data_IF_190841030838
#
_entry.id   IF_190841030838
#
_cell.length_a   1.000
_cell.length_b   1.000
_cell.length_c   1.000
_cell.angle_alpha   90.00
_cell.angle_beta   90.00
_cell.angle_gamma   90.00
#
_symmetry.space_group_name_H-M   'P 1'
#
loop_
_entity.id
_entity.type
_entity.pdbx_description
1 polymer ?
#
# COMPACT_ATOMS: atom_id res chain seq x y z
N UNK A 1 -31.06 48.51 -3.13
CA UNK A 1 -29.83 48.09 -1.89
C UNK A 1 -31.29 46.67 -1.48
N UNK A 2 -30.62 45.54 -1.69
CA UNK A 2 -29.50 44.93 -2.27
C UNK A 2 -29.04 43.56 -1.10
N UNK A 3 -29.62 42.51 -0.72
CA UNK A 3 -29.11 41.35 0.15
C UNK A 3 -29.94 40.38 -0.84
N UNK A 4 -28.52 40.02 -1.72
CA UNK A 4 -28.55 38.84 -2.54
C UNK A 4 -28.49 37.26 -1.21
N UNK A 5 -29.87 36.48 -1.04
CA UNK A 5 -29.60 35.42 -0.57
C UNK A 5 -29.07 34.65 -1.64
N UNK A 6 -27.81 33.34 -1.40
CA UNK A 6 -27.10 32.81 -1.94
C UNK A 6 -27.96 31.78 -1.81
N UNK A 7 -28.61 31.40 -3.42
CA UNK A 7 -28.87 29.72 -3.70
C UNK A 7 -27.83 28.92 -3.75
N UNK A 8 -27.23 28.46 -3.08
CA UNK A 8 -26.66 27.16 -2.59
C UNK A 8 -27.05 25.71 -3.91
N UNK A 9 -26.36 26.09 -4.85
CA UNK A 9 -26.77 25.16 -5.54
C UNK A 9 -25.69 24.19 -5.68
N UNK A 10 -25.87 22.57 -4.98
CA UNK A 10 -25.38 21.51 -4.52
C UNK A 10 -24.60 21.10 -5.95
N UNK A 11 -23.38 21.37 -6.03
CA UNK A 11 -22.49 20.62 -7.21
C UNK A 11 -22.08 19.32 -7.05
N UNK A 12 -23.37 18.32 -6.66
CA UNK A 12 -22.86 17.51 -6.62
C UNK A 12 -21.73 16.55 -8.44
N UNK A 13 -21.13 16.64 -8.43
CA UNK A 13 -21.08 16.32 -9.66
C UNK A 13 -19.69 15.61 -8.94
N UNK A 14 -20.49 14.32 -8.74
CA UNK A 14 -20.03 12.94 -8.51
C UNK A 14 -19.90 12.20 -10.22
N UNK A 15 -18.73 12.24 -10.57
CA UNK A 15 -18.35 12.37 -11.62
C UNK A 15 -17.90 13.70 -12.59
N UNK A 16 -16.99 14.41 -12.65
CA UNK A 16 -16.49 15.25 -13.74
C UNK A 16 -15.23 14.41 -13.97
N UNK A 17 -15.23 13.08 -14.88
CA UNK A 17 -14.15 11.93 -15.31
C UNK A 17 -14.47 13.33 -16.60
N UNK A 18 -12.90 13.98 -17.25
CA UNK A 18 -13.14 14.60 -18.22
C UNK A 18 -13.29 13.45 -19.70
N UNK A 19 -14.08 12.95 -20.12
CA UNK A 19 -13.91 12.10 -21.12
C UNK A 19 -13.16 12.87 -22.07
N UNK A 20 -11.55 11.62 -22.30
CA UNK A 20 -10.93 12.53 -23.38
C UNK A 20 -11.45 12.38 -24.83
N UNK A 21 -11.46 13.63 -25.59
CA UNK A 21 -11.95 13.25 -27.06
C UNK A 21 -10.53 12.91 -28.09
N UNK A 22 -10.78 11.81 -28.57
CA UNK A 22 -9.92 11.48 -29.30
C UNK A 22 -9.29 12.33 -30.21
N UNK A 23 -7.41 12.93 -30.21
CA UNK A 23 -7.26 13.27 -31.23
C UNK A 23 -6.41 12.04 -31.81
N UNK A 24 -6.43 12.18 -32.86
CA UNK A 24 -5.97 11.26 -33.65
C UNK A 24 -4.23 10.81 -34.61
N UNK A 25 -4.03 9.87 -34.49
CA UNK A 25 -2.65 9.38 -35.08
C UNK A 25 -2.14 10.55 -36.05
N UNK A 26 -1.07 11.22 -35.69
CA UNK A 26 -0.11 11.71 -37.34
C UNK A 26 0.61 10.94 -37.56
N UNK A 27 -0.33 10.51 -39.25
CA UNK A 27 0.41 10.02 -40.03
C UNK A 27 0.98 11.04 -41.23
N UNK A 28 2.38 10.57 -41.53
CA UNK A 28 3.05 11.50 -42.47
C UNK A 28 3.00 11.22 -43.33
N UNK A 29 2.65 12.03 -45.05
CA UNK A 29 2.17 12.25 -45.85
C UNK A 29 2.45 13.50 -47.07
N UNK A 30 3.59 13.33 -47.74
CA UNK A 30 3.98 14.40 -48.83
C UNK A 30 2.56 14.44 -49.97
N UNK A 31 2.61 15.93 -50.19
CA UNK A 31 3.01 16.25 -51.42
C UNK A 31 2.26 17.41 -51.96
N UNK A 32 3.00 18.62 -52.89
CA UNK A 32 2.22 19.87 -53.84
C UNK A 32 1.32 20.24 -53.73
N UNK A 33 1.22 21.79 -53.43
CA UNK A 33 1.03 22.97 -54.03
C UNK A 33 -0.30 22.85 -55.29
N UNK A 34 -0.33 24.27 -55.22
CA UNK A 34 -1.11 25.08 -56.19
C UNK A 34 -2.61 25.07 -56.42
N UNK A 35 -3.02 26.38 -55.95
CA UNK A 35 -3.89 27.77 -57.35
C UNK A 35 -5.71 26.82 -57.50
N UNK A 36 -6.12 27.77 -57.45
CA UNK A 36 -7.55 27.69 -58.32
C UNK A 36 -8.77 28.76 -57.87
N UNK A 37 -9.05 29.74 -58.43
CA UNK A 37 -10.01 31.22 -57.93
C UNK A 37 -11.31 30.60 -59.07
N UNK A 38 -12.36 31.55 -58.40
CA UNK A 38 -13.44 31.62 -59.20
C UNK A 38 -14.78 31.17 -57.93
N UNK A 39 -16.14 31.88 -58.07
CA UNK A 39 -17.06 33.27 -58.35
C UNK A 39 -18.37 32.51 -57.96
N UNK A 40 -18.92 33.19 -57.23
CA UNK A 40 -20.50 33.38 -57.49
C UNK A 40 -21.61 33.83 -56.30
N UNK A 41 -21.99 34.61 -56.68
CA UNK A 41 -22.70 35.54 -55.47
C UNK A 41 -24.22 35.25 -55.48
N UNK A 42 -25.46 35.00 -53.78
CA UNK A 42 -26.55 35.65 -54.07
C UNK A 42 -27.02 35.95 -52.78
N UNK A 43 -27.71 37.00 -52.00
CA UNK A 43 -29.27 36.39 -51.72
C UNK A 43 -28.95 36.03 -50.00
N UNK A 44 -29.73 37.20 -49.65
CA UNK A 44 -30.36 37.41 -48.63
C UNK A 44 -30.74 36.50 -47.83
N UNK A 45 -31.22 36.69 -46.13
CA UNK A 45 -31.60 36.86 -44.99
C UNK A 45 -31.36 36.79 -43.74
N UNK A 46 -31.75 37.72 -42.87
CA UNK A 46 -31.52 37.79 -41.71
C UNK A 46 -31.77 36.85 -41.09
N UNK A 47 -32.22 36.01 -39.73
CA UNK A 47 -32.98 35.10 -38.97
C UNK A 47 -33.24 35.66 -37.85
N UNK A 48 -34.67 35.98 -37.82
CA UNK A 48 -34.94 36.69 -36.04
C UNK A 48 -35.02 36.47 -34.91
N UNK A 49 -34.82 36.83 -33.85
CA UNK A 49 -34.47 36.84 -32.50
C UNK A 49 -35.95 36.40 -31.86
N UNK A 50 -36.10 35.37 -31.19
CA UNK A 50 -37.24 34.43 -30.83
C UNK A 50 -36.82 34.93 -29.22
N UNK A 51 -37.90 35.35 -28.22
CA UNK A 51 -37.62 35.78 -27.07
C UNK A 51 -37.84 33.82 -25.96
N UNK A 52 -37.72 34.41 -24.98
CA UNK A 52 -37.89 33.40 -23.94
C UNK A 52 -39.27 33.19 -23.39
N UNK A 53 -39.88 32.03 -23.39
CA UNK A 53 -40.99 31.54 -22.65
C UNK A 53 -40.73 31.60 -21.25
N UNK A 54 -42.07 31.52 -20.44
CA UNK A 54 -42.26 32.07 -19.43
C UNK A 54 -42.01 30.65 -17.99
N UNK A 55 -41.00 31.21 -16.75
CA UNK A 55 -41.39 29.95 -15.84
C UNK A 55 -42.71 29.83 -15.27
N UNK A 56 -42.67 28.68 -14.41
CA UNK A 56 -44.34 28.54 -13.44
C UNK A 56 -43.91 28.56 -11.96
N UNK A 57 -44.75 29.49 -11.52
CA UNK A 57 -44.47 29.64 -10.05
C UNK A 57 -44.68 28.51 -9.22
N UNK A 58 -43.80 28.53 -7.95
CA UNK A 58 -44.57 27.63 -7.38
C UNK A 58 -45.54 27.77 -6.51
N UNK A 59 -46.94 27.09 -5.67
CA UNK A 59 -47.30 27.43 -4.49
C UNK A 59 -47.32 26.74 -3.87
N UNK A 60 -47.46 27.17 -2.37
CA UNK A 60 -47.23 26.81 -0.96
C UNK A 60 -47.49 25.36 -0.30
N UNK A 61 -46.98 24.45 -0.13
CA UNK A 61 -47.71 23.82 1.02
C UNK A 61 -46.61 23.48 2.36
N UNK A 62 -46.64 24.62 3.53
CA UNK A 62 -47.81 23.53 4.84
C UNK A 62 -47.05 23.09 5.33
N UNK A 63 -46.30 24.04 6.68
CA UNK A 63 -45.87 23.70 7.76
C UNK A 63 -46.59 22.32 8.68
N UNK A 64 -46.12 21.41 9.16
CA UNK A 64 -46.89 20.92 10.74
C UNK A 64 -46.05 19.65 11.11
N UNK A 65 -45.81 19.54 12.38
CA UNK A 65 -44.58 19.52 13.48
C UNK A 65 -44.08 18.47 13.48
N UNK A 66 -43.34 19.21 14.78
CA UNK A 66 -41.63 17.89 15.43
C UNK A 66 -42.71 17.36 16.89
N UNK A 67 -42.12 16.74 16.79
CA UNK A 67 -42.54 15.54 18.23
C UNK A 67 -41.19 14.49 18.43
N UNK A 68 -40.64 14.33 19.75
CA UNK A 68 -39.75 13.72 20.08
C UNK A 68 -39.28 12.08 20.29
N UNK A 69 -38.83 11.60 20.42
CA UNK A 69 -38.41 10.55 20.95
C UNK A 69 -37.02 9.61 20.77
N UNK A 70 -35.71 9.29 21.35
CA UNK A 70 -34.85 8.47 20.94
C UNK A 70 -35.69 7.20 21.96
N UNK A 71 -35.45 5.95 21.95
CA UNK A 71 -34.05 5.36 21.77
C UNK A 71 -33.66 3.85 20.96
N UNK A 72 -32.93 2.98 21.71
CA UNK A 72 -31.37 3.23 21.87
C UNK A 72 -30.69 1.92 20.92
N UNK A 73 -29.33 1.95 20.62
CA UNK A 73 -28.29 1.07 20.51
C UNK A 73 -28.95 0.33 19.40
N UNK A 74 -28.07 0.21 18.18
CA UNK A 74 -27.40 -0.85 17.33
C UNK A 74 -26.35 -1.18 17.82
N UNK A 75 -25.79 -2.70 18.18
CA UNK A 75 -24.24 -3.04 18.18
C UNK A 75 -23.92 -3.02 17.27
N UNK A 76 -22.76 -2.88 17.20
CA UNK A 76 -21.77 -2.13 15.87
C UNK A 76 -21.61 -3.98 15.07
N UNK A 77 -21.97 -3.80 14.02
CA UNK A 77 -22.62 -4.82 13.26
C UNK A 77 -20.90 -4.86 12.52
N UNK A 78 -20.18 -6.06 13.07
CA UNK A 78 -19.08 -6.88 12.21
C UNK A 78 -18.41 -5.84 10.95
N UNK A 79 -17.18 -6.26 10.75
CA UNK A 79 -16.53 -5.99 9.90
C UNK A 79 -16.92 -6.94 8.75
N UNK A 80 -17.80 -6.60 7.51
CA UNK A 80 -18.18 -7.14 6.22
C UNK A 80 -16.95 -7.65 6.49
N UNK A 81 -16.76 -9.18 5.45
CA UNK A 81 -16.76 -10.25 5.66
C UNK A 81 -15.87 -9.68 4.00
N UNK A 82 -14.54 -9.17 4.28
CA UNK A 82 -13.63 -8.82 3.03
C UNK A 82 -13.19 -10.53 2.41
N UNK A 83 -13.98 -11.03 1.63
CA UNK A 83 -13.25 -12.36 1.35
C UNK A 83 -11.69 -11.90 0.31
N UNK A 84 -10.46 -12.39 1.10
CA UNK A 84 -9.65 -12.45 -0.05
C UNK A 84 -9.50 -12.35 -0.95
N UNK A 85 -9.09 -11.47 -1.69
CA UNK A 85 -8.72 -11.34 -2.87
C UNK A 85 -8.20 -12.80 -3.99
N UNK A 86 -9.11 -13.24 -4.90
CA UNK A 86 -7.95 -14.19 -5.88
C UNK A 86 -6.38 -14.04 -6.01
N UNK A 87 -5.61 -15.33 -5.76
CA UNK A 87 -4.36 -15.00 -6.04
C UNK A 87 -4.18 -14.59 -7.23
N UNK A 88 -3.09 -13.65 -7.58
CA UNK A 88 -2.47 -13.07 -8.58
C UNK A 88 -3.55 -11.82 -9.47
N UNK A 89 -4.70 -11.49 -8.31
CA UNK A 89 -5.53 -10.20 -8.59
C UNK A 89 -4.63 -8.81 -7.55
N UNK A 90 -5.26 -7.89 -8.77
CA UNK A 90 -4.02 -6.25 -8.23
C UNK A 90 -5.67 -5.55 -7.55
N UNK A 91 -5.36 -4.27 -7.39
CA UNK A 91 -6.24 -3.34 -7.31
C UNK A 91 -5.24 -1.94 -7.44
N UNK A 92 -6.61 -0.94 -7.71
CA UNK A 92 -6.26 0.64 -7.86
C UNK A 92 -6.88 1.09 -6.81
N UNK A 93 -6.67 2.10 -5.81
CA UNK A 93 -6.83 2.15 -4.69
C UNK A 93 -7.09 3.56 -4.60
N UNK A 94 -7.80 4.85 -4.68
CA UNK A 94 -7.49 6.33 -3.98
C UNK A 94 -8.20 6.39 -2.54
N UNK A 95 -8.02 6.97 -1.80
CA UNK A 95 -8.16 7.37 -0.44
C UNK A 95 -7.94 9.17 -0.32
N UNK A 96 -8.75 9.48 -0.01
CA UNK A 96 -9.42 10.74 0.08
C UNK A 96 -10.04 11.27 1.80
N UNK A 97 -9.36 12.29 1.78
CA UNK A 97 -9.24 12.60 3.42
C UNK A 97 -9.81 14.16 3.28
N UNK A 98 -10.79 14.73 3.62
CA UNK A 98 -10.84 15.97 3.75
C UNK A 98 -11.56 16.14 5.20
N UNK A 99 -10.70 16.96 5.95
CA UNK A 99 -10.70 17.55 7.69
C UNK A 99 -11.31 19.16 7.63
N UNK A 100 -12.26 19.38 8.30
CA UNK A 100 -12.48 20.78 8.57
C UNK A 100 -11.62 21.21 10.08
N UNK A 101 -11.33 22.47 10.04
CA UNK A 101 -10.45 23.15 11.17
C UNK A 101 -10.99 24.39 11.50
N UNK A 102 -11.92 24.68 11.85
CA UNK A 102 -12.89 25.63 12.76
C UNK A 102 -11.76 26.78 13.08
N UNK A 103 -11.86 28.03 12.71
CA UNK A 103 -10.75 28.92 13.19
C UNK A 103 -8.99 29.06 12.58
N UNK A 104 -9.07 27.73 12.02
CA UNK A 104 -7.70 27.42 11.49
C UNK A 104 -7.57 27.83 10.24
N UNK A 105 -8.71 28.07 9.24
CA UNK A 105 -8.79 28.48 7.66
C UNK A 105 -9.76 27.07 7.13
N UNK A 106 -9.17 26.95 5.80
CA UNK A 106 -9.60 26.17 4.90
C UNK A 106 -9.78 24.81 5.67
N UNK A 107 -10.56 23.53 5.25
CA UNK A 107 -10.82 21.81 5.39
C UNK A 107 -8.67 21.75 4.81
N UNK A 108 -8.62 20.89 5.15
CA UNK A 108 -7.23 20.27 4.84
C UNK A 108 -7.96 19.38 4.11
N UNK A 109 -6.87 18.93 2.68
CA UNK A 109 -7.23 17.73 2.05
C UNK A 109 -6.34 17.07 1.76
N UNK A 110 -6.34 15.47 1.73
CA UNK A 110 -5.38 14.66 1.44
C UNK A 110 -5.88 13.92 0.50
N UNK A 111 -5.61 13.40 -0.88
CA UNK A 111 -5.38 12.37 -1.50
C UNK A 111 -4.36 11.44 -1.72
N UNK A 112 -4.13 10.17 -1.21
CA UNK A 112 -3.39 8.99 -1.61
C UNK A 112 -3.97 8.00 -2.44
N UNK A 113 -2.81 7.57 -3.91
CA UNK A 113 -3.21 6.63 -4.62
C UNK A 113 -2.19 5.35 -4.32
N UNK A 114 -3.19 4.31 -4.48
CA UNK A 114 -2.33 2.84 -4.48
C UNK A 114 -2.23 2.40 -5.26
N UNK A 115 -1.37 1.16 -5.69
CA UNK A 115 -1.65 -0.09 -6.65
C UNK A 115 -0.90 -1.03 -5.40
N UNK A 116 -2.02 -2.22 -5.41
CA UNK A 116 -2.26 -2.90 -4.35
C UNK A 116 -1.69 -2.54 -3.02
N UNK A 117 -0.64 -3.07 -2.03
CA UNK A 117 0.21 -2.08 -0.99
C UNK A 117 1.21 -1.10 -1.43
N UNK A 118 1.21 -0.51 -2.53
CA UNK A 118 2.25 0.42 -2.38
C UNK A 118 1.83 1.64 -3.24
N UNK A 119 2.08 2.84 -2.42
CA UNK A 119 1.66 4.15 -2.47
C UNK A 119 2.55 4.86 -3.52
N UNK A 120 1.85 5.35 -4.86
CA UNK A 120 2.13 5.41 -5.96
C UNK A 120 2.12 7.35 -6.20
N UNK A 121 1.36 7.88 -5.36
CA UNK A 121 1.10 8.82 -5.52
C UNK A 121 0.48 9.82 -4.56
N UNK A 122 0.84 11.00 -4.39
CA UNK A 122 -0.12 12.02 -3.24
C UNK A 122 -0.34 13.42 -2.87
N UNK A 123 -1.32 13.85 -3.03
CA UNK A 123 -1.68 14.82 -2.78
C UNK A 123 -2.04 15.35 -1.48
N UNK A 124 -1.52 16.97 -1.28
CA UNK A 124 -1.76 17.43 0.11
C UNK A 124 -1.86 18.81 -0.32
N UNK A 125 -2.92 19.44 0.76
CA UNK A 125 -3.73 20.96 0.60
C UNK A 125 -2.71 21.83 1.43
N UNK A 126 -2.21 21.24 2.49
CA UNK A 126 -1.05 22.01 2.92
C UNK A 126 0.14 22.17 2.95
N UNK A 127 0.67 21.56 1.55
CA UNK A 127 1.82 21.48 0.55
C UNK A 127 1.66 23.25 0.69
N UNK A 128 3.32 23.76 0.61
CA UNK A 128 3.49 24.82 0.09
C UNK A 128 3.30 25.23 -1.58
N UNK A 129 3.33 24.21 -2.47
CA UNK A 129 2.61 24.28 -3.72
C UNK A 129 1.73 23.25 -3.55
N UNK A 130 0.65 22.86 -3.63
CA UNK A 130 -0.14 22.35 -3.55
C UNK A 130 -0.53 21.58 -5.55
N UNK A 131 0.18 19.63 -5.24
CA UNK A 131 0.30 19.33 -6.61
C UNK A 131 0.16 17.85 -6.57
N UNK A 132 -0.02 17.32 -7.17
CA UNK A 132 -0.41 16.02 -7.65
C UNK A 132 1.09 15.37 -7.77
N UNK A 133 1.69 14.23 -6.32
CA UNK A 133 3.13 14.28 -6.47
C UNK A 133 3.48 12.83 -7.24
N UNK A 134 4.65 12.04 -7.20
CA UNK A 134 4.84 10.47 -7.48
C UNK A 134 5.04 10.02 -5.94
N UNK A 135 4.84 8.48 -6.04
CA UNK A 135 5.30 8.39 -4.41
C UNK A 135 6.57 7.15 -4.65
N UNK A 136 6.27 6.86 -6.09
CA UNK A 136 7.19 5.37 -6.61
C UNK A 136 7.69 5.84 -7.72
N UNK A 137 8.92 5.21 -7.87
CA UNK A 137 9.93 4.87 -8.83
C UNK A 137 9.30 5.05 -10.42
N UNK A 138 8.46 4.15 -10.17
CA UNK A 138 8.00 3.82 -11.72
C UNK A 138 6.94 5.24 -11.82
N UNK A 139 6.61 6.08 -11.49
CA UNK A 139 5.88 7.20 -11.60
C UNK A 139 6.89 8.07 -12.86
N UNK A 140 7.44 8.00 -13.59
CA UNK A 140 7.80 8.70 -14.88
C UNK A 140 7.30 9.24 -15.38
N UNK A 141 5.56 9.89 -15.30
CA UNK A 141 4.83 10.52 -16.42
C UNK A 141 4.86 11.91 -16.57
N UNK A 142 4.79 12.39 -17.67
CA UNK A 142 5.26 13.88 -18.60
C UNK A 142 4.25 14.73 -17.82
N UNK A 143 4.63 16.18 -18.06
CA UNK A 143 3.88 17.05 -17.24
C UNK A 143 2.42 17.21 -17.42
N UNK A 144 1.96 16.99 -18.84
CA UNK A 144 0.72 17.02 -18.93
C UNK A 144 -0.36 15.74 -17.83
N UNK A 145 0.34 14.92 -17.45
CA UNK A 145 -0.06 13.92 -16.60
C UNK A 145 -0.45 14.54 -15.64
N UNK A 146 0.33 14.99 -14.56
CA UNK A 146 0.53 15.59 -13.86
C UNK A 146 -0.36 17.13 -13.33
N UNK A 147 -0.20 17.68 -14.22
CA UNK A 147 -1.13 18.94 -14.48
C UNK A 147 -2.39 18.21 -14.47
N UNK A 148 -2.90 17.54 -15.01
CA UNK A 148 -4.23 16.63 -15.26
C UNK A 148 -4.64 16.31 -13.92
N UNK A 149 -4.18 15.62 -13.09
CA UNK A 149 -3.91 15.21 -12.05
C UNK A 149 -4.14 15.75 -10.72
N UNK A 150 -3.22 16.78 -11.03
CA UNK A 150 -3.60 18.10 -10.10
C UNK A 150 -4.58 19.07 -10.21
N UNK A 151 -5.35 19.19 -11.47
CA UNK A 151 -6.79 19.73 -11.57
C UNK A 151 -7.67 19.24 -11.18
N UNK A 152 -7.69 17.59 -11.76
CA UNK A 152 -8.58 17.03 -11.13
C UNK A 152 -8.91 16.56 -9.13
N UNK A 153 -7.87 16.66 -8.60
CA UNK A 153 -7.76 16.78 -7.41
C UNK A 153 -8.18 18.21 -6.59
N UNK A 154 -7.58 19.00 -7.35
CA UNK A 154 -8.46 20.56 -6.63
C UNK A 154 -9.77 20.82 -6.90
N UNK A 155 -10.39 20.12 -8.02
CA UNK A 155 -11.84 19.85 -8.00
C UNK A 155 -12.59 18.95 -6.92
N UNK A 156 -11.62 17.82 -6.86
CA UNK A 156 -12.47 16.99 -5.52
C UNK A 156 -12.14 17.68 -4.33
N UNK A 157 -11.10 18.52 -3.89
CA UNK A 157 -11.22 19.03 -2.89
C UNK A 157 -12.41 20.31 -2.32
N UNK A 158 -12.20 21.07 -3.93
CA UNK A 158 -13.38 21.79 -3.72
C UNK A 158 -15.13 20.99 -3.19
N UNK A 159 -15.29 19.89 -3.78
CA UNK A 159 -16.41 19.34 -3.69
C UNK A 159 -16.08 18.80 -2.20
N UNK A 160 -15.02 18.47 -1.14
CA UNK A 160 -15.24 17.92 -0.10
C UNK A 160 -15.20 19.18 0.37
N UNK A 161 -14.86 20.49 0.43
CA UNK A 161 -15.50 21.29 0.98
C UNK A 161 -16.65 21.94 1.61
N UNK A 162 -17.38 21.35 -0.16
CA UNK A 162 -19.07 21.89 -0.50
C UNK A 162 -19.51 20.55 0.81
N UNK A 163 -19.07 19.31 0.51
CA UNK A 163 -19.36 18.08 1.42
C UNK A 163 -19.66 18.37 3.19
N UNK A 164 -18.63 18.81 3.08
CA UNK A 164 -18.72 18.69 4.62
C UNK A 164 -19.47 20.17 5.44
N UNK A 165 -19.55 21.10 4.56
CA UNK A 165 -20.42 22.17 5.08
C UNK A 165 -22.13 21.60 5.09
N UNK A 166 -22.46 20.68 4.05
CA UNK A 166 -23.74 20.20 3.60
C UNK A 166 -23.59 18.78 4.90
N UNK A 167 -22.97 18.28 5.25
CA UNK A 167 -22.59 17.69 6.43
C UNK A 167 -23.24 17.90 7.97
N UNK A 168 -22.74 18.97 8.11
CA UNK A 168 -23.43 20.03 9.06
C UNK A 168 -24.44 20.34 9.44
N UNK A 169 -24.93 20.88 8.01
CA UNK A 169 -26.48 20.71 8.31
C UNK A 169 -27.82 19.69 8.05
N UNK A 170 -26.90 18.41 7.73
CA UNK A 170 -27.56 17.24 7.80
C UNK A 170 -27.82 16.67 9.31
N UNK A 171 -26.91 16.82 9.53
CA UNK A 171 -26.51 15.97 11.48
C UNK A 171 -26.76 16.98 12.40
N UNK A 172 -27.22 18.90 11.20
CA UNK A 172 -27.62 19.83 12.60
C UNK A 172 -26.52 20.05 14.07
N UNK A 173 -25.10 20.13 13.37
CA UNK A 173 -23.75 19.97 14.10
C UNK A 173 -23.40 21.35 14.06
N UNK A 174 -23.01 21.80 14.67
CA UNK A 174 -22.25 23.16 14.80
C UNK A 174 -21.03 23.66 14.19
N UNK A 175 -20.77 24.96 13.71
CA UNK A 175 -19.76 25.06 12.88
C UNK A 175 -18.13 24.97 13.83
N UNK A 176 -18.25 25.11 15.14
CA UNK A 176 -16.92 25.20 15.98
C UNK A 176 -16.60 23.73 16.42
N UNK A 177 -17.08 22.69 15.55
CA UNK A 177 -16.54 21.17 15.52
C UNK A 177 -15.77 21.00 14.47
N UNK A 178 -14.38 20.25 14.54
CA UNK A 178 -13.88 19.22 13.57
C UNK A 178 -14.25 17.89 13.00
N UNK A 179 -14.88 18.00 11.81
CA UNK A 179 -15.43 16.93 11.12
C UNK A 179 -14.73 16.25 9.75
N UNK A 180 -14.66 15.16 9.75
CA UNK A 180 -14.11 14.45 8.71
C UNK A 180 -14.88 13.62 7.53
N UNK A 181 -14.28 13.99 6.21
CA UNK A 181 -15.25 13.22 5.40
C UNK A 181 -13.96 11.92 4.56
N UNK A 182 -14.30 10.77 4.62
CA UNK A 182 -13.31 9.63 3.83
C UNK A 182 -13.79 9.35 2.64
N UNK A 183 -13.01 9.05 1.70
CA UNK A 183 -13.66 8.22 0.66
C UNK A 183 -12.04 7.43 0.29
N UNK A 184 -13.32 6.16 -0.29
CA UNK A 184 -12.25 5.37 -0.86
C UNK A 184 -12.92 4.77 -1.76
N UNK A 185 -12.19 4.93 -3.68
CA UNK A 185 -12.63 4.87 -4.52
C UNK A 185 -11.49 3.88 -5.29
N UNK A 186 -11.56 2.84 -6.23
CA UNK A 186 -10.67 1.73 -6.80
C UNK A 186 -11.69 0.97 -7.63
N UNK A 187 -10.91 0.13 -8.26
CA UNK A 187 -11.11 -1.21 -9.02
C UNK A 187 -10.10 -2.34 -8.26
N UNK A 188 -10.51 -3.65 -9.17
CA UNK A 188 -9.68 -4.95 -8.56
C UNK A 188 -9.99 -5.37 -9.72
N UNK A 189 -8.67 -6.04 -10.35
CA UNK A 189 -8.66 -6.63 -11.71
C UNK A 189 -8.46 -8.24 -10.84
N UNK A 190 -8.69 -9.44 -11.85
CA UNK A 190 -8.28 -10.57 -11.59
C UNK A 190 -6.94 -10.82 -12.35
N UNK A 191 -6.54 -11.83 -11.92
CA UNK A 191 -5.26 -12.00 -12.91
C UNK A 191 -5.42 -12.53 -14.40
N UNK A 192 -6.77 -12.25 -14.91
CA UNK A 192 -6.98 -12.33 -16.41
C UNK A 192 -6.80 -10.38 -16.55
N UNK A 193 -6.70 -9.99 -15.91
CA UNK A 193 -6.61 -8.47 -16.08
C UNK A 193 -8.50 -7.75 -16.13
N UNK A 194 -9.45 -8.79 -15.87
CA UNK A 194 -10.93 -8.18 -16.16
C UNK A 194 -11.34 -7.53 -14.72
N UNK A 195 -12.37 -6.80 -14.27
CA UNK A 195 -12.45 -6.04 -13.66
C UNK A 195 -13.38 -7.57 -12.43
N UNK A 196 -13.24 -7.45 -11.36
CA UNK A 196 -13.82 -7.96 -9.97
C UNK A 196 -14.39 -7.69 -9.34
N UNK A 197 -14.23 -6.08 -8.71
CA UNK A 197 -14.65 -5.20 -8.13
C UNK A 197 -14.29 -3.98 -8.21
N UNK A 198 -15.77 -2.99 -7.96
CA UNK A 198 -15.27 -1.82 -7.73
C UNK A 198 -15.63 -1.16 -6.73
N UNK A 199 -15.12 0.29 -6.19
CA UNK A 199 -14.88 0.73 -5.08
C UNK A 199 -15.41 2.13 -5.15
N UNK A 200 -16.54 2.71 -4.24
CA UNK A 200 -16.71 3.77 -4.12
C UNK A 200 -17.54 3.89 -2.75
N UNK A 201 -16.99 4.14 -1.18
CA UNK A 201 -17.12 4.61 -0.17
C UNK A 201 -17.10 5.60 0.07
N UNK A 202 -18.16 6.20 1.02
CA UNK A 202 -17.75 7.20 1.78
C UNK A 202 -17.86 7.24 3.37
N UNK A 203 -17.46 7.66 4.42
CA UNK A 203 -17.40 7.91 5.71
C UNK A 203 -17.46 9.19 5.96
N UNK A 204 -18.21 9.38 6.91
CA UNK A 204 -18.41 10.63 7.94
C UNK A 204 -17.97 10.49 9.62
N UNK A 205 -17.02 11.03 10.10
CA UNK A 205 -16.79 11.19 10.68
C UNK A 205 -16.18 9.87 11.46
N UNK A 206 -15.71 9.42 11.02
CA UNK A 206 -14.86 7.67 11.06
C UNK A 206 -16.16 6.52 11.07
N UNK A 207 -17.59 6.89 10.61
CA UNK A 207 -18.30 5.91 10.15
C UNK A 207 -19.03 5.74 9.05
N UNK A 208 -19.48 4.90 8.40
CA UNK A 208 -20.03 4.33 7.11
C UNK A 208 -21.05 5.23 6.63
N UNK A 209 -21.13 6.12 5.66
CA UNK A 209 -21.77 7.27 5.25
C UNK A 209 -22.91 6.73 4.28
N UNK A 210 -22.13 6.24 3.00
CA UNK A 210 -22.89 5.61 1.68
C UNK A 210 -21.95 5.04 0.86
N UNK A 211 -22.44 3.80 0.40
CA UNK A 211 -21.18 3.13 -0.37
C UNK A 211 -22.32 2.41 -1.98
N UNK A 212 -21.55 2.28 -3.12
CA UNK A 212 -22.12 1.96 -4.49
C UNK A 212 -21.85 0.32 -3.97
N UNK A 213 -22.91 -0.28 -3.91
CA UNK A 213 -23.04 -1.70 -3.90
C UNK A 213 -22.23 -2.32 -5.24
N UNK A 214 -22.01 -3.69 -5.14
CA UNK A 214 -20.77 -4.73 -5.82
C UNK A 214 -21.60 -4.76 -7.05
N UNK A 215 -23.04 -4.80 -7.36
CA UNK A 215 -23.55 -4.76 -8.79
C UNK A 215 -23.25 -3.49 -9.44
N UNK A 216 -22.86 -2.14 -8.47
CA UNK A 216 -22.16 -1.01 -9.67
C UNK A 216 -23.75 -0.33 -9.81
N UNK A 217 -25.12 -0.48 -9.48
CA UNK A 217 -26.07 0.15 -9.85
C UNK A 217 -26.55 0.75 -8.53
N UNK A 218 -26.78 0.33 -7.38
CA UNK A 218 -27.53 0.66 -6.17
C UNK A 218 -26.47 1.06 -4.92
N UNK A 219 -26.83 1.84 -4.45
CA UNK A 219 -26.76 2.26 -3.11
C UNK A 219 -27.17 1.76 -1.76
N UNK A 220 -26.12 1.76 -0.65
CA UNK A 220 -26.30 1.50 1.06
C UNK A 220 -26.46 2.66 1.39
N UNK A 221 -26.90 3.08 2.39
CA UNK A 221 -27.11 4.48 3.14
C UNK A 221 -26.94 3.61 4.21
N UNK A 222 -26.19 4.18 5.28
CA UNK A 222 -25.70 3.93 6.86
C UNK A 222 -26.50 4.70 7.62
N UNK A 223 -27.56 5.54 7.11
CA UNK A 223 -28.19 6.13 8.35
C UNK A 223 -29.45 7.23 7.17
N UNK A 224 -30.25 8.03 8.20
CA UNK A 224 -31.37 8.58 7.64
C UNK A 224 -30.93 9.74 7.02
N UNK A 225 -29.54 10.22 7.39
CA UNK A 225 -29.02 11.45 6.58
C UNK A 225 -28.56 11.32 4.97
N UNK A 226 -27.51 9.93 5.23
CA UNK A 226 -27.32 9.17 3.80
C UNK A 226 -28.43 8.67 2.96
N UNK A 227 -29.51 8.36 3.12
CA UNK A 227 -30.85 8.44 2.84
C UNK A 227 -30.82 9.47 1.60
N UNK A 228 -30.99 10.85 2.49
CA UNK A 228 -31.17 11.65 1.79
C UNK A 228 -29.80 12.27 0.53
N UNK A 229 -28.73 11.56 0.34
CA UNK A 229 -27.73 11.51 -0.24
C UNK A 229 -27.94 10.24 -1.46
N UNK A 230 -28.57 9.45 -1.16
CA UNK A 230 -28.77 8.38 -1.86
C UNK A 230 -29.68 9.10 -2.78
N UNK A 231 -31.03 9.35 -2.90
CA UNK A 231 -31.95 9.99 -3.42
C UNK A 231 -31.22 11.15 -4.25
N UNK A 232 -30.61 12.13 -4.24
CA UNK A 232 -29.85 12.27 -5.18
C UNK A 232 -28.83 12.19 -5.89
N UNK A 233 -28.12 10.88 -5.55
CA UNK A 233 -27.25 10.21 -6.40
C UNK A 233 -28.08 9.60 -7.24
N UNK A 234 -29.40 8.81 -7.34
CA UNK A 234 -30.21 7.91 -8.09
C UNK A 234 -30.81 8.90 -8.86
N UNK A 235 -30.96 10.45 -8.39
CA UNK A 235 -32.20 11.52 -9.46
C UNK A 235 -30.76 11.90 -10.65
N UNK A 236 -29.73 11.97 -10.14
CA UNK A 236 -29.26 12.25 -11.20
C UNK A 236 -28.43 11.00 -11.87
N UNK A 237 -27.72 9.88 -11.64
CA UNK A 237 -27.68 9.18 -12.69
C UNK A 237 -26.27 8.46 -12.12
N UNK A 238 -25.73 8.84 -10.70
CA UNK A 238 -24.39 8.87 -10.61
C UNK A 238 -23.80 7.68 -10.32
N UNK A 239 -25.10 6.67 -10.34
CA UNK A 239 -23.86 5.22 -10.16
C UNK A 239 -23.32 4.43 -11.34
N UNK A 240 -24.42 5.01 -12.71
CA UNK A 240 -24.16 4.64 -14.12
C UNK A 240 -22.66 5.47 -14.22
N UNK A 241 -22.66 6.52 -14.28
CA UNK A 241 -20.80 7.56 -14.07
C UNK A 241 -20.17 7.11 -13.60
N UNK A 242 -20.04 6.13 -12.15
CA UNK A 242 -18.98 5.73 -11.83
C UNK A 242 -18.86 4.31 -12.19
N UNK A 243 -19.49 3.31 -12.74
CA UNK A 243 -19.62 2.08 -13.35
C UNK A 243 -18.48 2.48 -14.40
N UNK A 244 -19.06 3.34 -15.58
CA UNK A 244 -18.26 3.76 -16.53
C UNK A 244 -16.87 3.86 -15.84
N UNK A 245 -16.46 4.75 -15.32
CA UNK A 245 -15.08 4.80 -14.69
C UNK A 245 -14.69 3.49 -14.47
N UNK A 246 -15.00 3.14 -13.19
CA UNK A 246 -14.47 1.54 -12.72
C UNK A 246 -14.48 0.49 -13.91
N UNK A 247 -15.41 0.51 -15.14
CA UNK A 247 -15.07 -0.58 -15.95
C UNK A 247 -14.66 -0.42 -16.81
N UNK A 248 -14.45 1.30 -17.11
CA UNK A 248 -13.15 1.30 -18.43
C UNK A 248 -11.62 2.07 -17.44
N UNK A 249 -12.18 3.27 -17.33
CA UNK A 249 -10.68 3.95 -17.17
C UNK A 249 -10.41 3.55 -15.82
N UNK A 250 -10.78 2.97 -14.67
CA UNK A 250 -9.81 2.87 -13.56
C UNK A 250 -8.88 1.57 -13.65
N UNK A 251 -9.57 0.45 -14.30
CA UNK A 251 -8.87 -0.80 -15.39
C UNK A 251 -7.83 -0.77 -16.18
N UNK A 252 -8.10 0.48 -16.76
CA UNK A 252 -7.01 0.55 -18.02
C UNK A 252 -5.62 1.30 -17.12
N UNK A 253 -6.15 2.02 -16.84
CA UNK A 253 -4.84 2.67 -15.46
C UNK A 253 -4.38 1.64 -14.53
N UNK A 254 -5.08 0.78 -14.09
CA UNK A 254 -4.10 -0.53 -13.19
C UNK A 254 -3.30 -1.08 -14.28
N UNK A 255 -3.59 -1.33 -15.61
CA UNK A 255 -3.20 -2.74 -16.14
C UNK A 255 -1.89 -1.64 -16.36
N UNK A 256 -1.85 -0.67 -16.91
CA UNK A 256 -0.63 0.75 -17.48
C UNK A 256 0.00 0.51 -15.68
N UNK A 257 0.05 1.09 -14.96
CA UNK A 257 0.55 1.31 -13.75
C UNK A 257 0.98 -0.35 -13.40
N UNK A 258 0.53 -1.09 -13.91
CA UNK A 258 0.89 -2.65 -13.58
C UNK A 258 2.27 -3.05 -14.37
N UNK A 259 2.17 -2.87 -15.90
CA UNK A 259 3.20 -3.03 -16.57
C UNK A 259 4.18 -2.12 -16.46
N UNK A 260 4.24 -0.99 -16.11
CA UNK A 260 5.10 -0.12 -15.66
C UNK A 260 5.76 -0.09 -14.39
N UNK A 261 5.56 -0.64 -13.52
CA UNK A 261 5.74 -0.80 -11.98
C UNK A 261 6.13 -2.43 -12.04
N UNK A 262 6.04 -3.29 -13.30
CA UNK A 262 6.18 -4.66 -12.89
C UNK A 262 7.25 -5.26 -12.06
N UNK A 263 8.50 -4.67 -12.02
CA UNK A 263 9.17 -5.17 -11.33
C UNK A 263 9.02 -5.02 -9.89
N UNK A 264 8.65 -3.98 -9.22
CA UNK A 264 8.03 -3.89 -7.89
C UNK A 264 6.79 -4.49 -7.51
N UNK A 265 5.47 -4.53 -8.34
CA UNK A 265 4.34 -4.74 -7.70
C UNK A 265 3.76 -5.99 -8.57
N UNK A 266 5.00 -6.72 -9.27
CA UNK A 266 4.30 -7.83 -9.24
C UNK A 266 5.31 -9.36 -8.60
N UNK A 267 6.37 -8.56 -8.07
CA UNK A 267 7.35 -9.19 -6.99
C UNK A 267 6.69 -9.96 -5.92
N UNK A 268 7.45 -11.24 -5.26
CA UNK A 268 6.98 -11.69 -4.33
C UNK A 268 7.97 -12.12 -3.37
N UNK A 269 8.14 -11.23 -2.51
CA UNK A 269 8.90 -11.33 -1.57
C UNK A 269 9.04 -11.91 -0.43
N UNK A 270 9.24 -13.31 -0.19
CA UNK A 270 9.24 -14.28 0.80
C UNK A 270 9.24 -13.81 2.40
N UNK A 271 8.84 -13.92 2.87
CA UNK A 271 9.38 -13.47 4.47
C UNK A 271 10.35 -14.23 4.78
N UNK A 272 11.38 -13.56 5.52
CA UNK A 272 12.85 -14.16 6.44
C UNK A 272 11.75 -14.46 7.80
N UNK A 273 11.64 -15.63 8.09
CA UNK A 273 10.46 -16.30 8.85
C UNK A 273 11.76 -16.67 10.54
N UNK A 274 11.82 -16.36 11.85
CA UNK A 274 12.29 -17.54 12.80
C UNK A 274 11.80 -17.22 14.01
N UNK A 275 12.10 -18.16 15.29
CA UNK A 275 11.29 -18.19 15.93
C UNK A 275 12.19 -17.44 17.60
N UNK A 276 11.72 -16.82 17.97
CA UNK A 276 12.04 -16.28 19.04
C UNK A 276 11.95 -16.42 20.85
N UNK A 277 12.17 -17.04 21.62
CA UNK A 277 12.01 -17.83 23.00
C UNK A 277 12.46 -16.72 24.30
N UNK A 278 11.53 -16.27 24.90
CA UNK A 278 11.74 -15.42 26.13
C UNK A 278 11.17 -16.06 27.01
N UNK A 279 11.91 -16.29 28.45
CA UNK A 279 11.73 -16.59 29.80
C UNK A 279 10.62 -15.64 30.29
N UNK A 280 9.72 -16.44 30.94
CA UNK A 280 9.20 -15.64 31.88
C UNK A 280 9.00 -15.89 33.48
N UNK A 281 8.94 -15.17 34.70
CA UNK A 281 9.09 -15.27 35.85
C UNK A 281 8.22 -15.94 36.46
N UNK A 282 7.35 -16.45 36.20
CA UNK A 282 6.09 -17.47 36.15
C UNK A 282 6.81 -18.98 35.75
N UNK A 283 7.52 -19.13 35.20
CA UNK A 283 8.56 -20.33 34.91
C UNK A 283 7.95 -21.06 33.56
N UNK A 284 6.90 -20.66 32.84
CA UNK A 284 6.62 -20.55 31.42
C UNK A 284 7.64 -19.54 30.65
N UNK A 285 7.03 -19.92 29.25
CA UNK A 285 8.19 -19.33 27.97
C UNK A 285 6.82 -18.54 27.22
N UNK A 286 7.74 -17.52 26.71
CA UNK A 286 6.77 -16.82 25.50
C UNK A 286 7.57 -17.26 23.95
N UNK A 287 6.82 -17.91 23.57
CA UNK A 287 7.22 -17.99 21.56
C UNK A 287 7.00 -17.33 20.91
N UNK A 288 7.52 -16.33 20.26
CA UNK A 288 7.50 -15.34 19.18
C UNK A 288 7.84 -15.86 17.93
N UNK A 289 7.15 -16.14 16.86
CA UNK A 289 7.28 -16.34 15.78
C UNK A 289 7.15 -15.14 15.03
N UNK A 290 8.45 -14.51 13.99
CA UNK A 290 8.23 -13.24 13.29
C UNK A 290 8.27 -13.70 11.42
N UNK A 291 7.70 -12.69 10.96
CA UNK A 291 7.59 -12.68 9.78
C UNK A 291 8.43 -11.68 9.00
N UNK A 292 9.58 -12.01 8.84
CA UNK A 292 10.25 -9.97 8.04
C UNK A 292 10.19 -9.89 7.09
N UNK A 293 10.16 -8.58 6.28
CA UNK A 293 11.23 -8.86 4.70
C UNK A 293 10.07 -9.10 3.68
N UNK A 294 8.75 -9.10 3.74
CA UNK A 294 7.88 -9.82 2.52
C UNK A 294 7.07 -8.89 1.87
N UNK A 295 6.73 -9.39 1.01
CA UNK A 295 5.83 -8.65 -0.16
C UNK A 295 4.92 -9.34 -1.11
N UNK A 296 3.84 -9.45 -1.34
CA UNK A 296 2.95 -8.55 -0.64
C UNK A 296 2.70 -8.77 0.66
N UNK A 297 1.48 -7.51 1.23
CA UNK A 297 1.26 -7.56 2.79
C UNK A 297 0.57 -8.93 3.49
N UNK A 298 -0.36 -9.37 2.73
CA UNK A 298 -1.10 -10.65 2.85
C UNK A 298 -0.11 -11.56 3.22
N UNK A 299 -0.06 -12.44 4.35
CA UNK A 299 0.50 -12.86 4.95
C UNK A 299 -0.46 -14.10 6.38
N UNK A 300 -0.53 -15.33 6.36
CA UNK A 300 -0.75 -15.91 7.69
C UNK A 300 0.10 -16.50 8.46
N UNK A 301 0.18 -16.15 9.65
CA UNK A 301 0.78 -16.82 10.79
C UNK A 301 0.00 -17.89 12.01
N UNK A 302 0.35 -19.07 12.07
CA UNK A 302 -0.57 -20.02 13.05
C UNK A 302 0.48 -20.41 13.87
N UNK A 303 0.01 -20.38 15.01
CA UNK A 303 0.74 -22.03 15.97
C UNK A 303 -0.02 -22.96 16.18
N UNK A 304 0.47 -23.77 15.96
CA UNK A 304 -0.03 -25.47 16.12
C UNK A 304 0.78 -25.91 17.33
N UNK A 305 -0.10 -26.82 17.94
CA UNK A 305 0.42 -27.80 18.85
C UNK A 305 -0.24 -29.23 18.60
N UNK A 306 0.54 -30.25 18.21
CA UNK A 306 0.53 -31.52 17.69
C UNK A 306 -1.09 -31.51 16.64
N UNK A 307 -1.01 -30.41 15.57
CA UNK A 307 -1.61 -30.33 14.29
C UNK A 307 -2.93 -29.49 14.97
N UNK A 308 -2.87 -29.12 15.99
CA UNK A 308 -4.09 -28.36 16.54
C UNK A 308 -3.56 -27.10 16.42
N UNK A 309 -4.67 -26.41 15.45
CA UNK A 309 -4.30 -24.66 15.86
C UNK A 309 -4.86 -23.97 17.18
N UNK A 310 -3.98 -22.98 17.43
CA UNK A 310 -3.99 -22.14 19.00
C UNK A 310 -4.45 -21.02 19.05
N UNK A 311 -5.40 -20.94 17.94
CA UNK A 311 -6.12 -19.18 17.52
C UNK A 311 -6.85 -18.39 18.70
N UNK A 312 -6.75 -19.32 19.81
CA UNK A 312 -7.67 -18.28 21.02
C UNK A 312 -6.38 -17.89 21.99
N UNK A 313 -5.05 -18.63 22.11
CA UNK A 313 -4.00 -18.49 22.80
C UNK A 313 -2.90 -17.36 22.54
N UNK A 314 -3.24 -17.04 20.73
CA UNK A 314 -1.84 -16.15 19.71
C UNK A 314 -2.36 -14.87 20.28
N UNK A 315 -1.24 -14.59 20.77
CA UNK A 315 -1.34 -12.91 20.57
C UNK A 315 -0.72 -12.91 19.04
N UNK A 316 -1.60 -11.79 18.01
CA UNK A 316 -1.15 -11.97 16.90
C UNK A 316 -0.89 -9.87 16.60
N UNK A 317 -0.09 -9.63 15.99
CA UNK A 317 -0.17 -8.29 15.84
C UNK A 317 -0.39 -7.99 14.31
N UNK A 318 -1.24 -6.77 14.06
CA UNK A 318 -1.19 -6.35 12.44
C UNK A 318 -0.11 -6.48 11.36
N UNK A 319 -0.74 -7.17 10.11
CA UNK A 319 0.51 -6.47 9.22
C UNK A 319 0.86 -5.24 9.24
N UNK A 320 2.42 -4.83 9.41
CA UNK A 320 3.04 -3.50 9.28
C UNK A 320 4.07 -3.29 8.17
N UNK A 321 3.87 -2.22 8.28
CA UNK A 321 5.00 -1.67 6.78
C UNK A 321 6.40 -1.51 7.46
N UNK A 322 7.53 -2.48 7.10
CA UNK A 322 9.03 -1.73 7.15
C UNK A 322 9.27 -0.76 7.16
N UNK A 323 8.84 0.44 6.08
CA UNK A 323 9.62 1.63 5.48
C UNK A 323 10.37 1.31 4.37
N UNK A 324 10.61 0.71 3.38
CA UNK A 324 10.99 0.01 2.70
C UNK A 324 10.35 -0.69 1.40
N UNK A 325 9.00 -0.56 1.77
CA UNK A 325 8.03 -1.09 0.92
C UNK A 325 7.95 -2.31 1.19
N UNK A 326 8.34 -2.92 2.32
CA UNK A 326 8.00 -4.41 2.82
C UNK A 326 7.46 -4.69 4.28
N UNK A 327 7.19 -5.57 4.67
CA UNK A 327 6.10 -5.81 5.18
C UNK A 327 6.62 -6.73 6.60
N UNK A 328 6.66 -6.57 7.81
CA UNK A 328 6.70 -7.34 8.92
C UNK A 328 5.19 -7.78 9.80
N UNK A 329 5.38 -8.71 10.96
CA UNK A 329 4.51 -9.53 11.26
C UNK A 329 4.75 -10.31 12.23
N UNK A 330 4.55 -10.61 13.40
CA UNK A 330 4.61 -11.85 14.57
C UNK A 330 3.69 -12.39 15.05
N UNK A 331 3.18 -13.51 15.40
CA UNK A 331 2.86 -14.01 16.30
C UNK A 331 3.13 -14.77 17.64
N UNK A 332 2.84 -14.61 19.03
CA UNK A 332 3.40 -15.50 19.98
C UNK A 332 2.41 -15.97 20.84
N UNK A 333 2.58 -17.09 21.65
CA UNK A 333 1.91 -18.21 22.40
C UNK A 333 2.66 -17.89 23.59
N UNK A 334 1.89 -18.43 24.51
CA UNK A 334 2.28 -18.56 26.05
C UNK A 334 2.43 -20.62 26.15
N UNK A 335 3.84 -20.94 26.67
CA UNK A 335 4.00 -22.28 26.56
C UNK A 335 4.83 -22.46 27.90
N UNK A 336 4.00 -24.06 28.69
CA UNK A 336 5.33 -24.79 29.34
C UNK A 336 6.10 -24.65 29.49
N UNK A 337 7.15 -24.37 30.01
CA UNK A 337 8.97 -24.89 29.61
C UNK A 337 9.37 -26.00 29.44
N UNK A 338 10.25 -26.73 28.45
CA UNK A 338 10.01 -27.90 28.51
C UNK A 338 8.93 -28.89 27.11
N UNK A 339 8.24 -28.25 26.74
CA UNK A 339 6.80 -28.56 25.57
C UNK A 339 7.94 -27.86 24.50
N UNK A 340 8.17 -26.97 24.05
CA UNK A 340 8.56 -25.77 23.60
C UNK A 340 8.54 -26.20 22.09
N UNK A 341 8.99 -27.65 21.51
CA UNK A 341 9.24 -28.42 20.61
C UNK A 341 7.98 -29.04 20.06
N UNK A 342 7.10 -28.84 20.71
CA UNK A 342 5.70 -29.37 20.76
C UNK A 342 4.88 -28.21 19.51
N UNK A 343 5.38 -27.22 19.72
CA UNK A 343 4.65 -25.87 19.47
C UNK A 343 5.71 -25.99 17.54
N UNK A 344 4.75 -25.73 16.81
CA UNK A 344 4.95 -25.29 15.46
C UNK A 344 4.36 -23.83 15.24
N UNK A 345 5.23 -22.38 13.88
CA UNK A 345 4.72 -22.15 13.60
C UNK A 345 4.65 -22.36 12.06
N UNK A 346 3.54 -22.01 11.90
CA UNK A 346 3.10 -22.02 10.08
C UNK A 346 3.27 -20.80 9.68
N UNK A 347 3.78 -20.63 8.59
CA UNK A 347 3.80 -19.33 7.87
C UNK A 347 3.27 -19.28 6.45
N UNK A 348 2.15 -18.77 5.67
CA UNK A 348 1.70 -18.96 4.92
C UNK A 348 1.79 -17.43 3.81
N UNK A 349 2.27 -17.15 2.48
CA UNK A 349 2.62 -16.05 1.59
C UNK A 349 2.75 -16.56 0.54
N UNK A 350 2.36 -15.94 -0.13
CA UNK A 350 2.02 -15.73 -2.04
C UNK A 350 3.75 -16.20 -2.20
N UNK A 351 4.85 -15.73 -2.03
CA UNK A 351 6.33 -16.08 -2.48
C UNK A 351 6.55 -17.03 -1.95
N UNK A 352 5.97 -18.14 -0.68
CA UNK A 352 6.43 -19.38 -0.63
C UNK A 352 5.84 -20.06 -1.58
N UNK A 353 6.72 -21.46 -2.08
CA UNK A 353 6.16 -22.74 -2.67
C UNK A 353 5.85 -23.66 -2.09
N UNK A 354 6.24 -23.71 -0.79
CA UNK A 354 5.38 -24.44 0.40
C UNK A 354 5.62 -23.51 1.67
N UNK A 355 4.87 -23.85 2.45
CA UNK A 355 4.55 -22.58 3.96
C UNK A 355 5.80 -23.08 4.78
N UNK A 356 6.27 -22.20 5.58
CA UNK A 356 7.26 -22.66 6.40
C UNK A 356 6.96 -23.40 7.58
N UNK A 357 7.65 -24.34 8.17
CA UNK A 357 6.38 -24.43 9.35
C UNK A 357 8.12 -24.60 10.56
N UNK A 358 8.14 -23.55 11.11
CA UNK A 358 9.44 -23.92 11.99
C UNK A 358 8.80 -24.00 13.46
N UNK A 359 10.01 -24.33 14.20
CA UNK A 359 10.32 -24.79 15.34
C UNK A 359 11.26 -23.71 16.34
N UNK A 360 11.23 -23.68 17.56
CA UNK A 360 11.98 -22.77 18.23
C UNK A 360 13.61 -24.01 18.55
N UNK A 361 14.68 -23.32 17.95
CA UNK A 361 15.60 -23.95 18.06
C UNK A 361 16.61 -22.92 18.66
N UNK A 362 17.44 -24.01 20.03
CA UNK A 362 17.99 -23.95 20.67
C UNK A 362 19.51 -22.92 20.34
N UNK A 363 19.93 -22.03 21.19
CA UNK A 363 21.10 -21.34 20.01
C UNK A 363 22.38 -22.66 20.38
N UNK A 364 22.88 -22.59 19.16
CA UNK A 364 23.75 -23.59 19.13
C UNK A 364 25.50 -23.44 20.01
N UNK A 365 25.58 -24.30 21.18
CA UNK A 365 26.05 -24.47 22.01
C UNK A 365 27.81 -24.35 21.39
N UNK A 366 28.14 -22.93 21.25
CA UNK A 366 29.79 -22.53 21.03
C UNK A 366 30.60 -23.88 21.76
N UNK A 367 30.58 -24.25 23.26
CA UNK A 367 31.01 -24.97 24.34
C UNK A 367 31.83 -26.20 23.57
N UNK A 368 31.36 -27.02 22.59
CA UNK A 368 31.91 -28.13 22.01
C UNK A 368 32.65 -27.89 20.26
N UNK A 369 32.64 -26.53 19.88
CA UNK A 369 33.50 -25.79 19.35
C UNK A 369 35.02 -25.03 19.61
N UNK A 370 34.16 -24.67 20.78
CA UNK A 370 35.74 -24.12 21.45
C UNK A 370 37.04 -25.25 21.88
N UNK A 371 35.97 -26.53 22.74
CA UNK A 371 36.68 -27.36 23.30
C UNK A 371 37.62 -28.14 22.08
N UNK A 372 36.99 -28.26 21.08
CA UNK A 372 37.45 -29.40 19.61
C UNK A 372 38.39 -28.31 19.22
N UNK A 373 38.92 -26.82 19.17
CA UNK A 373 40.00 -25.83 19.15
C UNK A 373 40.78 -25.87 19.96
N UNK A 374 40.50 -26.16 21.50
CA UNK A 374 41.51 -26.74 22.37
C UNK A 374 42.23 -27.70 21.97
N UNK A 375 41.73 -28.42 22.03
CA UNK A 375 42.55 -29.94 21.99
C UNK A 375 43.30 -30.02 20.40
N UNK A 376 43.14 -29.24 19.18
CA UNK A 376 43.88 -29.19 18.11
C UNK A 376 45.02 -28.25 18.26
N UNK A 377 45.16 -27.28 18.63
CA UNK A 377 46.25 -25.94 19.50
C UNK A 377 46.85 -27.36 20.03
N UNK A 378 46.73 -27.92 21.25
CA UNK A 378 47.17 -28.92 22.11
C UNK A 378 48.07 -29.86 21.48
N UNK A 379 47.27 -30.88 20.42
CA UNK A 379 47.97 -31.40 19.49
C UNK A 379 48.39 -31.01 18.24
N UNK A 380 48.62 -30.07 17.96
CA UNK A 380 49.93 -29.31 17.19
C UNK A 380 51.10 -28.51 18.23
N UNK A 381 50.93 -28.37 19.34
CA UNK A 381 51.95 -28.09 20.31
C UNK A 381 52.85 -29.16 20.50
N UNK A 382 52.20 -30.23 20.63
CA UNK A 382 52.78 -31.66 20.89
C UNK A 382 53.66 -32.35 19.52
N UNK A 383 52.72 -32.20 18.61
CA UNK A 383 53.54 -32.29 17.54
C UNK A 383 55.10 -31.61 16.95
N UNK A 384 54.90 -30.04 17.23
CA UNK A 384 56.31 -29.61 16.87
C UNK A 384 56.83 -29.36 17.92
N UNK A 385 56.37 -29.81 19.28
CA UNK A 385 57.90 -30.44 20.50
C UNK A 385 58.38 -31.71 20.11
N UNK A 386 57.73 -32.53 19.62
CA UNK A 386 58.07 -33.71 19.11
C UNK A 386 58.88 -33.79 18.02
N UNK A 387 58.74 -32.83 16.83
CA UNK A 387 59.28 -32.64 15.40
C UNK A 387 60.72 -31.71 16.46
N UNK A 388 60.78 -31.29 17.35
CA UNK A 388 61.82 -29.87 17.36
C UNK A 388 62.82 -31.39 18.74
N UNK A 389 62.71 -32.23 19.14
CA UNK A 389 63.22 -32.68 19.94
C UNK A 389 63.74 -34.05 19.10
N UNK A 390 63.13 -34.59 18.06
CA UNK A 390 63.84 -35.28 17.08
C UNK A 390 64.75 -34.85 16.60
N UNK A 391 64.61 -33.23 16.01
CA UNK A 391 65.53 -32.97 15.23
C UNK A 391 66.82 -32.59 15.71
N UNK A 392 66.82 -31.95 17.29
CA UNK A 392 67.71 -31.70 18.25
C UNK A 392 68.26 -32.94 18.51
N UNK A 393 67.83 -34.46 18.88
CA UNK A 393 68.79 -35.72 18.98
C UNK A 393 69.34 -36.14 17.11
N UNK A 394 68.57 -36.05 16.22
CA UNK A 394 69.46 -35.99 15.02
C UNK A 394 70.60 -34.84 14.84
N UNK A 395 70.38 -33.77 15.22
CA UNK A 395 71.69 -32.67 15.20
C UNK A 395 72.65 -32.68 16.68
N UNK A 396 72.36 -33.94 17.51
CA UNK A 396 73.38 -33.97 18.82
C UNK A 396 74.48 -35.55 18.37
N UNK A 397 73.40 -36.13 17.38
CA UNK A 397 74.18 -37.58 17.36
C UNK A 397 75.03 -37.26 15.76
N UNK A 398 75.09 -36.30 15.30
CA UNK A 398 75.72 -36.01 13.77
C UNK A 398 76.79 -35.37 14.45
N UNK A 399 77.97 -35.76 14.55
CA UNK A 399 79.43 -34.78 14.87
C UNK A 399 79.55 -33.66 13.54
N UNK A 400 79.82 -32.68 13.80
CA UNK A 400 80.64 -31.25 13.01
C UNK A 400 80.20 -31.05 11.53
N UNK A 401 79.63 -30.06 11.53
CA UNK A 401 79.95 -28.97 10.47
C UNK A 401 79.57 -27.81 10.55
N UNK A 402 79.26 -26.58 10.89
CA UNK A 402 78.58 -25.56 11.22
C UNK A 402 78.46 -24.78 8.98
N UNK A 403 77.30 -24.70 9.39
CA UNK A 403 76.66 -23.27 8.15
C UNK A 403 75.90 -22.89 8.44
N UNK A 404 76.42 -21.45 8.07
CA UNK A 404 75.78 -20.27 8.63
C UNK A 404 74.10 -19.96 7.67
N UNK A 405 73.51 -19.84 8.60
CA UNK A 405 71.83 -19.70 7.71
C UNK A 405 72.05 -18.48 7.43
N UNK A 406 72.14 -17.81 5.83
CA UNK A 406 71.29 -16.49 5.68
C UNK A 406 70.32 -16.13 5.46
N UNK A 407 69.53 -15.00 5.92
CA UNK A 407 68.42 -14.70 5.34
C UNK A 407 68.16 -13.77 4.09
N UNK A 408 67.37 -14.83 3.14
CA UNK A 408 67.56 -13.92 1.52
C UNK A 408 66.00 -12.66 1.64
N UNK A 409 66.02 -11.84 1.94
CA UNK A 409 64.78 -10.60 2.11
C UNK A 409 63.72 -10.62 0.49
N UNK A 410 63.22 -11.10 0.23
CA UNK A 410 62.42 -10.61 -1.47
C UNK A 410 61.65 -10.10 -0.96
N UNK A 411 61.92 -8.66 -1.88
CA UNK A 411 60.38 -7.68 -1.65
C UNK A 411 59.45 -8.33 -2.46
N UNK A 412 58.11 -7.59 -2.02
CA UNK A 412 56.87 -7.77 -2.47
C UNK A 412 56.34 -7.51 -4.11
N UNK A 413 55.73 -8.02 -4.32
CA UNK A 413 54.59 -7.91 -5.73
C UNK A 413 53.43 -8.07 -5.64
N UNK A 414 52.06 -7.70 -5.60
CA UNK A 414 51.52 -8.15 -5.49
C UNK A 414 50.81 -9.18 -6.74
N UNK A 415 49.44 -9.75 -6.70
CA UNK A 415 49.00 -10.41 -4.89
C UNK A 415 49.33 -12.11 -5.71
N UNK A 416 49.70 -12.32 -4.26
CA UNK A 416 49.45 -14.25 -4.30
C UNK A 416 50.67 -14.56 -3.30
N UNK A 417 49.85 -15.20 -1.79
CA UNK A 417 50.38 -16.23 -1.19
C UNK A 417 51.93 -16.44 -0.88
N UNK A 418 52.26 -15.88 0.13
CA UNK A 418 53.50 -16.27 1.09
C UNK A 418 53.97 -18.10 1.04
N UNK A 419 54.75 -18.17 -0.16
CA UNK A 419 55.27 -18.95 -0.47
C UNK A 419 57.01 -19.19 0.10
N UNK A 420 57.06 -20.17 2.08
CA UNK A 420 58.03 -19.96 2.39
C UNK A 420 59.16 -21.38 1.21
N UNK A 421 59.59 -21.35 0.37
CA UNK A 421 60.61 -22.66 0.10
C UNK A 421 61.93 -22.09 0.69
N UNK A 422 62.18 -23.13 1.39
CA UNK A 422 63.52 -23.47 1.85
C UNK A 422 65.02 -24.12 0.82
N UNK A 423 65.59 -23.04 0.80
CA UNK A 423 66.53 -24.59 -0.05
C UNK A 423 68.15 -24.57 0.72
N UNK A 424 68.09 -25.93 0.51
CA UNK A 424 70.04 -25.82 1.02
C UNK A 424 70.95 -25.93 0.27
N UNK A 425 71.90 -25.22 0.88
CA UNK A 425 73.34 -25.22 0.24
C UNK A 425 74.00 -26.14 0.48
#
# INVERSE_FOLDING_TARGET
>A
MGAVAPRTLLLLVAAQVPTQTRAGESGVGRETDSAGRAGGASGKSRPRIAQPLPHPRPEPCALLPSGPAHPPGVPGGGLRSHRSPPPGSHSLRYFMTAVSRPGLGEPRYIEVGYVDDTQFVRFDSDAETPRMEPRAPWMEEGPEYWERETRKVKIKQQISQGNLRTALDYYNQSEGGSHTIQRLAGCEVGSDRRLLRGYSQDAYDGRDYIALNEDLRTWTAADTMALITRGKLEQNGIAERLRDYLEGECVEWLRRYLEKGKDQLLRKDPPKAHVTHHPRSQGDVTLRCWALDFYPADISLTWQREEEEQAQEMELVETRPAGDGNFQKWASLVVPSGEEQKYTCHVYHEGLPEPLILRWEPPQSTVPIMAVIAVLVLLGAVTIIGAVVVVRKRMRNSGRKGSVLCLVETHPHPPLLLSLTWVWC
#
